data_IF_518299645707
#
_entry.id   IF_518299645707
#
_cell.length_a   1.000
_cell.length_b   1.000
_cell.length_c   1.000
_cell.angle_alpha   90.00
_cell.angle_beta   90.00
_cell.angle_gamma   90.00
#
_symmetry.space_group_name_H-M   'P 1'
#
loop_
_entity.id
_entity.type
_entity.pdbx_description
1 polymer ?
#
# COMPACT_ATOMS: atom_id res chain seq x y z
N UNK A 1 4.71 -1.24 -17.64
CA UNK A 1 4.98 -2.38 -17.08
C UNK A 1 4.09 -2.83 -15.71
N UNK A 2 3.49 -4.42 -16.09
CA UNK A 2 2.92 -4.67 -15.33
C UNK A 2 3.79 -4.66 -14.06
N UNK A 3 3.13 -4.45 -12.85
CA UNK A 3 3.52 -4.44 -11.18
C UNK A 3 2.70 -5.03 -10.51
N UNK A 4 2.91 -6.12 -9.85
CA UNK A 4 2.77 -6.63 -8.73
C UNK A 4 2.82 -6.82 -7.40
N UNK A 5 1.92 -5.74 -6.13
CA UNK A 5 2.79 -5.28 -5.75
C UNK A 5 1.95 -6.38 -4.28
N UNK A 6 2.30 -6.62 -2.89
CA UNK A 6 1.95 -7.27 -2.11
C UNK A 6 2.03 -6.08 -1.43
N UNK A 7 0.74 -6.62 -0.10
CA UNK A 7 0.79 -5.63 0.56
C UNK A 7 0.12 -6.51 1.99
N UNK A 8 0.86 -6.22 2.87
CA UNK A 8 0.78 -7.35 4.38
C UNK A 8 0.43 -5.90 5.08
N UNK A 9 -0.99 -6.19 6.52
CA UNK A 9 -1.57 -5.53 7.26
C UNK A 9 -0.33 -5.29 8.27
N UNK A 10 0.02 -4.67 8.55
CA UNK A 10 0.77 -4.05 10.33
C UNK A 10 0.14 -4.12 11.47
N UNK A 11 -0.65 -3.20 11.24
CA UNK A 11 -1.43 -2.70 12.37
C UNK A 11 -2.87 -1.97 11.65
N UNK A 12 -3.77 -2.09 12.70
CA UNK A 12 -5.32 -1.58 12.64
C UNK A 12 -5.91 -1.03 13.43
N UNK A 13 -6.63 0.07 13.89
CA UNK A 13 -7.33 0.64 14.82
C UNK A 13 -8.72 1.29 14.38
N UNK A 14 -9.37 1.99 15.00
CA UNK A 14 -10.74 2.90 14.41
C UNK A 14 -10.32 3.86 13.66
N UNK A 15 -9.46 4.90 13.86
CA UNK A 15 -8.66 5.96 13.01
C UNK A 15 -7.60 5.44 11.97
N UNK A 16 -6.62 4.79 11.90
CA UNK A 16 -5.57 4.06 11.09
C UNK A 16 -5.27 2.57 10.70
N UNK A 17 -4.97 2.83 9.18
CA UNK A 17 -5.04 0.84 8.55
C UNK A 17 -3.06 1.05 8.22
N UNK A 18 -2.47 0.27 8.69
CA UNK A 18 -0.89 0.13 8.28
C UNK A 18 -0.53 -0.52 7.50
N UNK A 19 0.14 -0.36 6.21
CA UNK A 19 0.72 -1.68 5.80
C UNK A 19 1.54 -1.38 5.27
N UNK A 20 1.97 -2.71 4.87
CA UNK A 20 3.70 -2.42 4.25
C UNK A 20 3.54 -3.52 2.56
N UNK A 21 4.67 -2.56 1.75
CA UNK A 21 3.89 -2.74 0.63
C UNK A 21 5.48 -2.90 0.28
N UNK A 22 5.55 -3.78 -1.06
CA UNK A 22 6.90 -4.61 -1.79
C UNK A 22 6.58 -5.16 -2.91
N UNK A 23 7.12 -4.80 -4.20
CA UNK A 23 6.84 -5.76 -5.30
C UNK A 23 6.88 -7.52 -5.03
N UNK A 24 6.74 -7.85 -5.94
CA UNK A 24 6.24 -9.43 -6.00
C UNK A 24 8.14 -9.61 -6.12
N UNK A 25 8.07 -9.61 -7.42
CA UNK A 25 9.45 -9.49 -7.86
C UNK A 25 10.95 -9.21 -6.70
N UNK A 26 10.77 -8.61 -5.97
CA UNK A 26 11.71 -8.52 -4.88
C UNK A 26 11.17 -7.83 -3.49
N UNK A 27 10.84 -8.78 -2.92
CA UNK A 27 9.94 -8.35 -1.49
C UNK A 27 11.28 -7.79 -0.07
N UNK A 28 12.36 -7.97 -0.81
CA UNK A 28 12.96 -7.00 0.00
C UNK A 28 13.11 -5.04 0.25
N UNK A 29 12.33 -4.55 -1.17
CA UNK A 29 12.52 -3.53 -1.09
C UNK A 29 10.93 -3.23 -0.80
N UNK A 30 10.84 -3.23 0.97
CA UNK A 30 9.63 -2.58 1.29
C UNK A 30 9.19 -1.16 1.87
N UNK A 31 8.21 -0.94 1.40
CA UNK A 31 7.70 0.33 1.16
C UNK A 31 6.70 0.19 2.67
N UNK A 32 6.23 1.47 3.67
CA UNK A 32 5.35 1.48 4.54
C UNK A 32 4.15 2.52 4.40
N UNK A 33 3.28 2.51 4.59
CA UNK A 33 1.94 3.44 4.48
C UNK A 33 0.73 3.75 5.71
N UNK A 34 0.22 4.30 5.86
CA UNK A 34 -0.66 4.47 6.48
C UNK A 34 -1.93 5.32 5.39
N UNK A 35 -3.35 4.44 5.72
CA UNK A 35 -4.10 5.41 5.50
C UNK A 35 -5.30 6.02 7.33
N UNK A 36 -5.53 7.28 6.76
CA UNK A 36 -6.64 7.64 8.10
C UNK A 36 -8.36 7.35 7.68
N UNK A 37 -8.49 6.73 8.17
CA UNK A 37 -10.11 6.66 8.04
C UNK A 37 -10.66 7.85 8.15
N UNK A 38 -10.31 8.72 8.83
CA UNK A 38 -11.72 9.70 9.39
C UNK A 38 -11.29 11.05 8.43
N UNK A 39 -9.74 11.31 8.67
CA UNK A 39 -9.16 12.13 7.46
C UNK A 39 -9.54 11.76 5.58
N UNK A 40 -9.29 10.41 5.53
CA UNK A 40 -9.93 9.96 4.14
C UNK A 40 -7.98 10.29 3.53
N UNK A 41 -7.39 10.25 4.10
CA UNK A 41 -6.00 10.69 3.52
C UNK A 41 -4.67 9.50 3.45
N UNK A 42 -3.93 9.60 2.29
CA UNK A 42 -3.07 8.60 2.62
C UNK A 42 -1.09 9.17 3.40
N UNK A 43 -0.42 8.70 3.68
CA UNK A 43 0.22 9.04 4.43
C UNK A 43 1.46 8.04 4.13
N UNK A 44 2.68 8.44 3.73
CA UNK A 44 4.50 7.72 3.07
C UNK A 44 5.10 7.81 4.43
N UNK A 45 5.13 6.46 5.28
CA UNK A 45 5.45 6.31 6.31
C UNK A 45 7.29 6.06 6.06
N UNK A 46 7.57 4.81 5.00
CA UNK A 46 8.45 4.82 4.62
C UNK A 46 8.84 4.39 3.51
N UNK A 47 9.44 4.90 2.70
CA UNK A 47 9.34 4.83 1.22
C UNK A 47 9.93 3.59 0.31
N UNK A 48 10.00 2.20 -0.41
CA UNK A 48 10.40 1.07 -0.94
C UNK A 48 11.63 1.88 -1.47
N UNK A 49 13.16 1.28 -0.77
CA UNK A 49 14.42 1.43 -1.14
C UNK A 49 14.53 1.25 -2.53
N UNK A 50 14.15 1.72 -3.68
CA UNK A 50 14.20 1.77 -4.99
C UNK A 50 15.22 3.11 -5.57
N UNK A 51 15.91 3.21 -6.57
CA UNK A 51 17.13 3.96 -6.75
C UNK A 51 16.02 5.29 -7.68
N UNK A 52 14.67 5.04 -8.45
CA UNK A 52 14.22 6.01 -8.50
C UNK A 52 12.94 6.48 -8.08
N UNK A 53 13.09 7.88 -7.91
CA UNK A 53 11.76 8.90 -7.40
C UNK A 53 10.25 8.38 -7.83
N UNK A 54 10.50 8.26 -9.39
CA UNK A 54 9.29 7.91 -10.16
C UNK A 54 8.73 6.63 -9.81
N UNK A 55 9.90 5.49 -9.30
CA UNK A 55 9.35 4.42 -9.05
C UNK A 55 8.46 4.28 -7.50
N UNK A 56 9.11 4.61 -6.67
CA UNK A 56 8.78 5.05 -5.13
C UNK A 56 7.29 5.77 -5.28
N UNK A 57 7.20 6.61 -6.31
CA UNK A 57 5.60 7.34 -5.99
C UNK A 57 4.83 5.83 -6.67
N UNK A 58 5.11 5.64 -8.00
CA UNK A 58 4.52 4.70 -8.27
C UNK A 58 4.02 3.28 -7.82
N UNK A 59 4.97 3.04 -6.67
CA UNK A 59 4.58 1.83 -5.65
C UNK A 59 3.82 2.21 -4.87
N UNK A 60 4.01 3.58 -4.53
CA UNK A 60 2.77 3.97 -2.89
C UNK A 60 2.03 3.95 -3.92
N UNK A 61 1.32 4.60 -5.38
CA UNK A 61 0.50 5.18 -5.43
C UNK A 61 -0.40 3.47 -5.98
N UNK A 62 -0.14 2.60 -6.27
CA UNK A 62 -0.06 1.42 -6.11
C UNK A 62 -0.87 0.75 -5.23
N UNK A 63 -0.10 0.67 -4.04
CA UNK A 63 -0.78 0.79 -2.11
C UNK A 63 -2.05 1.58 -2.22
N UNK A 64 -2.31 3.01 -2.38
CA UNK A 64 -2.63 3.52 -2.36
C UNK A 64 -4.29 3.15 -3.11
N UNK A 65 -4.44 2.90 -4.43
CA UNK A 65 -5.00 2.50 -5.59
C UNK A 65 -5.82 0.79 -4.71
N UNK A 66 -5.02 -0.11 -4.65
CA UNK A 66 -5.23 -1.01 -3.92
C UNK A 66 -6.66 -0.64 -2.17
N UNK A 67 -5.89 0.01 -1.76
CA UNK A 67 -6.74 0.72 -0.11
C UNK A 67 -8.13 1.35 -0.96
N UNK A 68 -8.05 1.97 -1.87
CA UNK A 68 -9.04 2.40 -2.40
C UNK A 68 -10.13 1.45 -3.11
N UNK A 69 -9.52 0.42 -3.56
CA UNK A 69 -10.15 -0.85 -3.77
C UNK A 69 -11.37 -1.28 -2.81
N UNK A 70 -10.48 -1.78 -1.84
CA UNK A 70 -11.25 -2.24 -0.61
C UNK A 70 -11.95 -1.61 0.01
N UNK A 71 -12.10 0.32 -0.22
CA UNK A 71 -13.42 1.21 0.28
C UNK A 71 -14.53 0.80 -0.92
N UNK A 72 -14.11 1.18 -2.31
CA UNK A 72 -14.93 1.08 -3.21
C UNK A 72 -16.11 0.14 -3.27
N UNK A 73 -15.40 -1.38 -2.66
CA UNK A 73 -16.30 -2.60 -2.65
C UNK A 73 -17.16 -2.84 -1.32
N UNK A 74 -16.67 -2.07 -0.21
CA UNK A 74 -17.03 -2.06 0.86
C UNK A 74 -16.48 -3.07 2.03
N UNK A 75 -15.49 -3.68 1.66
CA UNK A 75 -14.58 -4.46 2.31
C UNK A 75 -14.07 -4.26 2.85
N UNK A 76 -13.81 -5.27 3.90
CA UNK A 76 -12.70 -5.02 5.42
C UNK A 76 -11.62 -4.86 4.78
N UNK A 77 -10.50 -4.31 5.53
CA UNK A 77 -8.75 -4.25 5.05
C UNK A 77 -8.30 -5.28 5.60
N UNK A 78 -7.75 -6.07 4.53
CA UNK A 78 -7.50 -7.67 4.96
C UNK A 78 -6.08 -7.60 5.46
N UNK A 79 -5.32 -8.77 5.79
CA UNK A 79 -4.53 -9.15 6.45
C UNK A 79 -3.15 -9.28 5.27
N UNK A 80 -3.29 -9.71 4.05
CA UNK A 80 -2.83 -9.87 3.03
C UNK A 80 -3.65 -9.27 1.42
N UNK A 81 -2.76 -8.56 0.75
CA UNK A 81 -3.93 -8.04 -0.87
C UNK A 81 -2.48 -8.28 -1.75
N UNK A 82 -3.06 -7.91 -2.93
CA UNK A 82 -2.14 -7.82 -4.29
C UNK A 82 -2.66 -6.65 -5.04
N UNK A 83 -2.25 -5.70 -5.66
CA UNK A 83 -2.28 -4.91 -6.72
C UNK A 83 -1.92 -5.58 -7.50
N UNK A 84 -2.59 -5.75 -8.23
CA UNK A 84 -2.68 -6.12 -10.05
C UNK A 84 -3.24 -5.36 -10.94
N UNK A 85 -2.29 -4.64 -11.85
CA UNK A 85 -2.72 -3.70 -13.18
C UNK A 85 -2.57 -4.57 -14.71
#
# INVERSE_FOLDING_TARGET
MAICLLMTKEFENEEIVVYQYYPSESPAKIGKMHYNKKERMFYDIEQAPVDSLNMREHYFNCACTRIVRCLRKNEEFPDSMAYEA
#
